data_IF_152491759311
#
_entry.id   IF_152491759311
#
_cell.length_a   1.000
_cell.length_b   1.000
_cell.length_c   1.000
_cell.angle_alpha   90.00
_cell.angle_beta   90.00
_cell.angle_gamma   90.00
#
_symmetry.space_group_name_H-M   'P 1'
#
loop_
_entity.id
_entity.type
_entity.pdbx_description
1 polymer ?
#
# COMPACT_ATOMS: atom_id res chain seq x y z
N UNK A 1 -3.85 0.45 -15.51
CA UNK A 1 -4.82 0.87 -14.26
C UNK A 1 -4.01 1.38 -13.23
N UNK A 2 -4.38 2.30 -11.76
CA UNK A 2 -3.78 2.27 -10.91
C UNK A 2 -4.56 3.01 -9.88
N UNK A 3 -4.81 3.06 -8.90
CA UNK A 3 -4.98 4.20 -7.59
C UNK A 3 -3.61 4.64 -6.88
N UNK A 4 -2.41 4.40 -7.02
CA UNK A 4 -1.26 4.67 -6.65
C UNK A 4 -0.81 6.32 -7.30
N UNK A 5 -0.23 7.34 -6.38
CA UNK A 5 0.08 8.24 -6.90
C UNK A 5 1.65 8.83 -7.23
N UNK A 6 2.56 7.39 -6.76
CA UNK A 6 3.57 7.22 -7.42
C UNK A 6 4.11 5.40 -7.82
N UNK A 7 5.80 5.46 -8.44
CA UNK A 7 6.19 4.68 -8.71
C UNK A 7 6.65 4.33 -10.18
N UNK A 8 7.74 2.98 -10.29
CA UNK A 8 8.79 2.91 -11.78
C UNK A 8 7.66 2.45 -12.19
N UNK A 9 7.27 2.82 -13.83
CA UNK A 9 6.53 1.82 -14.87
C UNK A 9 7.52 1.30 -15.77
N UNK A 10 8.61 1.92 -15.97
CA UNK A 10 9.30 1.35 -17.13
C UNK A 10 10.92 1.56 -16.88
N UNK A 11 12.21 1.16 -17.20
CA UNK A 11 13.49 1.50 -16.78
C UNK A 11 14.39 0.49 -18.14
N UNK A 12 15.06 1.43 -18.81
CA UNK A 12 15.79 0.42 -19.52
C UNK A 12 17.37 1.77 -19.68
N UNK A 13 18.54 0.81 -19.37
CA UNK A 13 19.59 1.77 -19.24
C UNK A 13 20.67 1.00 -19.62
N UNK A 14 21.93 1.68 -20.18
CA UNK A 14 23.53 1.35 -20.17
C UNK A 14 23.90 0.38 -19.32
N UNK A 15 25.06 -0.15 -18.83
CA UNK A 15 25.41 -1.24 -18.20
C UNK A 15 26.00 -0.49 -16.79
N UNK A 16 26.70 1.02 -17.51
CA UNK A 16 27.09 1.73 -16.55
C UNK A 16 25.65 2.80 -16.17
N UNK A 17 24.90 2.70 -16.43
CA UNK A 17 23.65 3.73 -16.56
C UNK A 17 24.06 5.62 -16.54
N UNK A 18 24.66 5.17 -17.80
CA UNK A 18 24.89 6.72 -18.68
C UNK A 18 24.14 7.03 -19.27
N UNK A 19 23.02 6.13 -19.96
CA UNK A 19 22.39 6.19 -20.76
C UNK A 19 21.50 5.30 -20.28
N UNK A 20 19.87 6.24 -20.24
CA UNK A 20 18.67 5.48 -20.08
C UNK A 20 17.50 6.17 -20.51
N UNK A 21 16.14 5.45 -20.23
CA UNK A 21 14.98 5.75 -20.25
C UNK A 21 14.29 5.31 -19.55
N UNK A 22 13.77 5.77 -18.52
CA UNK A 22 12.34 5.60 -17.88
C UNK A 22 11.26 6.60 -17.51
N UNK A 23 9.73 5.87 -17.54
CA UNK A 23 8.91 6.45 -16.84
C UNK A 23 8.44 6.17 -15.59
N UNK A 24 7.87 7.18 -14.64
CA UNK A 24 7.69 7.76 -13.42
C UNK A 24 6.05 7.59 -13.26
N UNK A 25 5.70 7.40 -12.08
CA UNK A 25 4.28 7.71 -12.20
C UNK A 25 4.84 8.52 -11.03
N UNK A 26 3.91 10.13 -10.27
CA UNK A 26 4.79 11.04 -9.42
C UNK A 26 3.42 12.03 -9.47
N UNK A 27 2.71 11.66 -8.22
CA UNK A 27 2.12 12.57 -7.33
C UNK A 27 0.34 12.65 -8.35
N UNK A 28 0.12 11.69 -9.03
CA UNK A 28 -0.34 10.54 -9.91
C UNK A 28 -0.48 11.23 -11.36
N UNK A 29 0.82 11.64 -11.26
CA UNK A 29 1.36 12.41 -13.03
C UNK A 29 2.37 12.03 -13.52
N UNK A 30 2.39 11.75 -15.22
CA UNK A 30 3.45 11.12 -15.95
C UNK A 30 4.93 11.89 -15.84
N UNK A 31 5.96 11.38 -15.41
CA UNK A 31 7.30 12.08 -15.75
C UNK A 31 7.86 11.02 -17.00
N UNK A 32 8.56 10.94 -17.78
CA UNK A 32 9.58 10.38 -19.44
C UNK A 32 10.58 11.12 -19.21
N UNK A 33 11.29 10.28 -18.34
CA UNK A 33 13.11 10.65 -18.32
C UNK A 33 13.67 10.16 -18.90
N UNK A 34 15.08 10.90 -19.60
CA UNK A 34 15.86 9.93 -20.54
C UNK A 34 17.15 11.10 -20.97
N UNK A 35 18.09 9.95 -20.67
CA UNK A 35 19.82 10.91 -20.94
C UNK A 35 20.44 9.53 -22.28
N UNK A 36 21.02 10.55 -23.01
CA UNK A 36 21.89 10.31 -23.96
C UNK A 36 23.38 10.27 -23.41
N UNK A 37 23.87 10.22 -22.37
CA UNK A 37 25.46 10.06 -21.82
C UNK A 37 25.99 11.77 -21.87
N UNK A 38 24.60 12.55 -21.99
CA UNK A 38 25.27 13.83 -21.89
C UNK A 38 24.25 15.06 -21.60
N UNK A 39 23.41 14.68 -20.52
CA UNK A 39 22.48 15.35 -20.01
C UNK A 39 20.94 14.71 -19.87
N UNK A 40 20.60 14.85 -18.43
CA UNK A 40 18.77 14.17 -18.40
C UNK A 40 17.63 15.25 -19.16
N UNK A 41 17.26 14.97 -20.03
CA UNK A 41 16.04 15.84 -20.43
C UNK A 41 14.61 15.20 -19.50
N UNK A 42 13.68 15.61 -19.53
CA UNK A 42 12.86 15.02 -18.75
C UNK A 42 11.58 15.96 -19.33
N UNK A 43 10.39 15.32 -19.54
CA UNK A 43 9.16 15.57 -20.13
C UNK A 43 8.07 15.45 -18.89
N UNK A 44 7.24 16.01 -18.78
CA UNK A 44 6.14 15.88 -18.08
C UNK A 44 4.28 15.67 -18.88
N UNK A 45 3.30 15.17 -18.39
CA UNK A 45 1.91 14.91 -18.69
C UNK A 45 1.19 15.49 -17.75
N UNK A 46 0.31 16.53 -18.21
CA UNK A 46 -0.88 16.42 -16.93
C UNK A 46 -2.03 15.90 -16.42
N UNK A 47 -1.86 15.25 -17.38
CA UNK A 47 -3.26 13.96 -16.78
C UNK A 47 -3.18 13.78 -15.49
N UNK A 48 -3.73 13.04 -14.96
CA UNK A 48 -4.39 12.32 -13.41
C UNK A 48 -4.54 11.08 -13.74
N UNK A 49 -3.37 9.91 -13.57
CA UNK A 49 -3.97 8.98 -13.59
C UNK A 49 -3.93 7.66 -12.89
N UNK A 50 -4.25 7.99 -11.75
CA UNK A 50 -4.64 7.62 -9.94
C UNK A 50 -5.95 7.34 -9.88
N UNK A 51 -7.05 7.08 -10.75
CA UNK A 51 -8.38 7.26 -10.72
C UNK A 51 -8.75 6.16 -11.14
N UNK A 52 -7.76 4.74 -11.27
CA UNK A 52 -8.64 3.21 -10.78
C UNK A 52 -8.79 2.85 -12.09
N UNK A 53 -8.78 3.76 -13.57
CA UNK A 53 -8.98 3.47 -14.80
C UNK A 53 -8.31 3.43 -15.75
N UNK A 54 -8.50 2.36 -17.16
CA UNK A 54 -7.36 1.93 -18.27
C UNK A 54 -7.22 3.02 -18.61
N UNK A 55 -5.52 3.40 -18.76
CA UNK A 55 -5.41 4.47 -20.05
C UNK A 55 -4.25 4.18 -20.92
N UNK A 56 -4.34 4.45 -22.03
CA UNK A 56 -3.32 4.55 -22.94
C UNK A 56 -2.13 5.47 -22.93
N UNK A 57 -0.96 4.87 -22.63
CA UNK A 57 0.11 5.81 -22.75
C UNK A 57 1.42 5.80 -23.12
N UNK A 58 1.45 6.22 -24.11
CA UNK A 58 2.94 6.17 -25.00
C UNK A 58 4.27 7.29 -24.83
N UNK A 59 5.22 6.46 -24.75
CA UNK A 59 6.27 8.14 -24.48
C UNK A 59 7.40 8.07 -25.86
N UNK A 60 7.45 8.69 -26.87
CA UNK A 60 8.11 9.03 -28.07
C UNK A 60 9.73 9.66 -27.77
N UNK A 61 10.29 9.21 -28.06
CA UNK A 61 11.93 9.97 -28.59
C UNK A 61 11.91 10.07 -29.83
N UNK A 62 11.91 11.10 -30.54
CA UNK A 62 12.25 11.28 -32.17
C UNK A 62 12.61 12.28 -32.62
N UNK A 63 13.92 12.63 -33.25
CA UNK A 63 14.30 13.86 -33.69
C UNK A 63 14.57 14.70 -32.33
N UNK A 64 15.15 14.18 -31.85
CA UNK A 64 15.96 14.99 -30.28
C UNK A 64 14.71 15.57 -29.58
N UNK A 65 13.64 14.98 -29.70
CA UNK A 65 12.45 15.77 -28.92
C UNK A 65 12.20 14.21 -28.02
N UNK A 66 11.72 14.70 -26.89
CA UNK A 66 10.95 13.82 -26.25
C UNK A 66 9.18 14.08 -25.94
N UNK A 67 8.48 13.24 -26.20
CA UNK A 67 6.74 13.55 -25.96
C UNK A 67 6.21 12.47 -24.95
N UNK A 68 4.92 12.63 -24.26
CA UNK A 68 4.52 11.87 -23.77
C UNK A 68 3.01 12.13 -24.09
N UNK A 69 2.35 10.96 -24.75
CA UNK A 69 0.76 10.76 -25.29
C UNK A 69 -0.40 9.99 -23.72
N UNK A 70 -1.37 11.03 -23.42
CA UNK A 70 -1.86 9.70 -22.40
C UNK A 70 -3.39 10.06 -23.34
N UNK A 71 -4.05 8.93 -23.90
CA UNK A 71 -5.60 8.74 -24.07
C UNK A 71 -5.43 9.51 -25.15
N UNK A 72 -4.98 10.00 -25.99
CA UNK A 72 -4.48 10.09 -27.22
C UNK A 72 -3.77 11.93 -27.03
N UNK A 73 -4.08 12.77 -26.28
CA UNK A 73 -3.63 13.45 -25.79
C UNK A 73 -1.68 13.67 -25.34
N UNK A 74 -1.20 15.07 -26.27
CA UNK A 74 0.02 15.12 -26.64
C UNK A 74 0.73 16.11 -25.17
N UNK A 75 1.68 15.66 -24.72
CA UNK A 75 2.70 16.76 -23.71
C UNK A 75 3.11 17.77 -24.97
N UNK A 76 3.53 19.16 -24.31
CA UNK A 76 4.68 19.88 -25.56
C UNK A 76 5.83 18.76 -25.18
N UNK A 77 6.38 18.95 -26.76
CA UNK A 77 7.33 18.60 -26.63
C UNK A 77 9.01 19.18 -26.03
N UNK A 78 9.59 18.35 -25.81
CA UNK A 78 10.35 18.51 -25.46
C UNK A 78 12.29 18.39 -25.55
N UNK A 79 12.82 19.27 -26.66
CA UNK A 79 14.18 19.08 -27.14
C UNK A 79 14.98 18.12 -26.11
N UNK A 80 16.00 17.65 -26.77
CA UNK A 80 17.18 16.97 -25.72
C UNK A 80 18.34 18.04 -25.13
N UNK A 81 18.21 17.96 -23.98
CA UNK A 81 20.02 18.38 -23.23
C UNK A 81 21.00 17.71 -24.06
N UNK A 82 21.82 18.37 -24.16
CA UNK A 82 23.09 18.45 -24.67
C UNK A 82 23.43 17.73 -26.05
N UNK A 83 23.80 17.12 -26.62
CA UNK A 83 24.50 16.92 -28.11
C UNK A 83 24.85 15.22 -28.05
N UNK A 84 23.88 14.74 -27.43
CA UNK A 84 24.17 13.16 -27.28
C UNK A 84 22.75 13.10 -28.74
N UNK A 85 23.12 12.02 -29.31
CA UNK A 85 22.27 11.71 -30.51
C UNK A 85 21.56 10.00 -30.29
N UNK A 86 22.29 8.94 -30.15
CA UNK A 86 22.04 7.55 -29.63
C UNK A 86 21.79 7.10 -28.60
N UNK A 87 20.43 6.60 -28.11
CA UNK A 87 20.43 6.10 -26.35
C UNK A 87 20.82 4.43 -26.71
N UNK A 88 22.12 4.31 -26.39
CA UNK A 88 22.68 2.90 -25.83
C UNK A 88 22.53 2.43 -24.39
N UNK A 89 21.15 1.69 -24.45
CA UNK A 89 20.74 0.90 -23.74
C UNK A 89 21.09 -0.85 -23.61
N UNK A 90 21.35 -1.57 -22.71
CA UNK A 90 21.14 -2.78 -22.71
C UNK A 90 19.99 -3.71 -22.91
N UNK A 91 19.78 -4.79 -23.54
CA UNK A 91 19.20 -5.56 -23.94
C UNK A 91 17.65 -6.02 -22.75
N UNK A 92 17.46 -5.40 -21.42
CA UNK A 92 17.23 -5.69 -20.63
C UNK A 92 15.89 -4.45 -20.64
N UNK A 93 14.44 -4.77 -20.44
CA UNK A 93 13.42 -3.95 -20.37
C UNK A 93 12.99 -4.15 -19.12
N UNK A 94 13.41 -3.17 -17.89
CA UNK A 94 12.09 -3.79 -16.53
C UNK A 94 11.02 -2.63 -16.58
N UNK A 95 9.86 -3.79 -16.51
CA UNK A 95 8.30 -3.53 -16.05
C UNK A 95 7.81 -3.54 -14.90
N UNK A 96 6.89 -2.45 -14.24
CA UNK A 96 6.92 -2.62 -13.29
C UNK A 96 7.29 -2.05 -11.60
N UNK A 97 8.83 -2.51 -12.03
CA UNK A 97 9.72 -2.14 -10.94
C UNK A 97 11.05 -2.45 -11.48
N UNK A 98 12.05 -2.76 -10.17
CA UNK A 98 13.50 -3.26 -10.46
C UNK A 98 13.30 -3.97 -9.70
N UNK A 99 14.53 -5.16 -9.83
CA UNK A 99 15.37 -6.52 -9.13
C UNK A 99 15.54 -5.69 -7.51
N UNK A 100 15.21 -6.10 -6.30
CA UNK A 100 15.90 -5.99 -5.10
C UNK A 100 17.30 -5.16 -4.75
N UNK A 101 18.24 -6.20 -5.39
CA UNK A 101 19.67 -5.87 -5.22
C UNK A 101 20.04 -4.89 -6.84
N UNK A 102 19.02 -4.35 -7.51
CA UNK A 102 19.74 -3.30 -8.57
C UNK A 102 19.55 -1.73 -8.05
N UNK A 103 20.47 -0.95 -8.25
CA UNK A 103 20.60 0.53 -7.65
C UNK A 103 20.77 1.17 -8.91
N UNK A 104 19.20 1.94 -9.22
CA UNK A 104 19.12 2.70 -10.29
C UNK A 104 19.50 4.10 -9.65
N UNK A 105 20.35 4.77 -10.54
CA UNK A 105 21.16 6.29 -10.74
C UNK A 105 20.37 6.88 -11.60
N UNK A 106 20.71 8.33 -11.09
CA UNK A 106 19.90 9.71 -11.95
C UNK A 106 18.44 9.47 -12.57
N UNK A 107 17.90 8.77 -11.62
CA UNK A 107 16.32 8.86 -11.82
C UNK A 107 15.54 9.22 -10.75
N UNK A 108 16.23 9.90 -9.48
CA UNK A 108 15.30 10.19 -8.36
C UNK A 108 15.08 9.13 -7.53
N UNK A 109 14.09 9.75 -6.49
CA UNK A 109 14.27 8.32 -5.48
C UNK A 109 12.82 7.34 -5.83
N UNK A 110 12.26 7.93 -6.83
CA UNK A 110 10.58 7.02 -7.42
C UNK A 110 11.38 5.49 -8.32
N UNK A 111 11.88 4.79 -7.30
CA UNK A 111 12.63 3.64 -7.68
C UNK A 111 11.70 1.91 -7.28
N UNK A 112 10.53 2.55 -6.44
CA UNK A 112 9.69 1.31 -6.00
C UNK A 112 9.15 0.66 -7.18
N UNK A 113 7.97 -0.17 -7.16
CA UNK A 113 7.53 -1.33 -8.18
C UNK A 113 6.27 0.00 -8.23
N UNK A 114 5.56 -0.45 -9.25
CA UNK A 114 4.62 0.58 -9.33
C UNK A 114 3.00 -0.25 -8.74
N UNK A 115 2.42 0.12 -8.07
CA UNK A 115 0.86 -0.38 -7.83
C UNK A 115 0.29 -0.58 -8.90
N UNK A 116 0.41 -0.91 -10.08
CA UNK A 116 -0.42 -0.57 -11.03
C UNK A 116 -1.14 -1.84 -11.98
N UNK A 117 -2.14 -2.21 -12.69
CA UNK A 117 -2.20 -3.14 -13.73
C UNK A 117 -1.69 -2.56 -14.44
N UNK A 118 -0.83 -2.76 -15.71
CA UNK A 118 -0.50 -3.13 -16.96
C UNK A 118 -0.84 -4.02 -18.22
N UNK A 119 -1.44 -3.73 -18.21
CA UNK A 119 -1.89 -4.47 -20.35
C UNK A 119 -0.90 -4.24 -21.08
N UNK A 120 -0.99 -4.60 -22.42
CA UNK A 120 -0.51 -4.70 -23.44
C UNK A 120 0.92 -3.66 -23.80
N UNK A 121 1.92 -3.64 -24.13
CA UNK A 121 3.32 -3.04 -24.48
C UNK A 121 3.72 -3.22 -25.15
N UNK A 122 3.95 -2.79 -25.93
CA UNK A 122 4.70 -2.65 -27.68
C UNK A 122 6.05 -1.68 -27.33
N UNK A 123 7.51 -2.10 -27.86
CA UNK A 123 8.45 -1.25 -27.71
C UNK A 123 8.86 -0.94 -29.46
N UNK A 124 8.93 0.06 -29.54
CA UNK A 124 9.26 0.48 -30.90
C UNK A 124 8.71 -0.52 -32.16
N UNK A 125 7.35 -0.70 -31.81
CA UNK A 125 5.94 -1.77 -32.61
C UNK A 125 5.80 -2.78 -32.52
N UNK A 126 6.81 -3.63 -31.81
CA UNK A 126 7.26 -5.13 -31.51
C UNK A 126 6.65 -5.39 -30.01
N UNK A 127 5.18 -6.12 -30.09
CA UNK A 127 4.55 -6.45 -28.78
C UNK A 127 5.75 -7.26 -28.26
N UNK A 128 5.83 -7.06 -26.70
CA UNK A 128 6.60 -7.93 -25.48
C UNK A 128 5.76 -8.89 -25.02
N UNK A 129 6.48 -9.91 -25.02
CA UNK A 129 6.10 -10.98 -24.78
C UNK A 129 6.05 -10.75 -23.09
N UNK A 130 5.02 -11.13 -22.56
CA UNK A 130 4.66 -10.79 -21.31
C UNK A 130 4.61 -12.01 -20.55
N UNK A 131 4.44 -13.12 -21.30
CA UNK A 131 4.35 -14.60 -20.90
C UNK A 131 5.71 -15.56 -20.67
N UNK A 132 6.80 -14.92 -21.45
CA UNK A 132 8.23 -15.62 -21.03
C UNK A 132 8.78 -14.32 -20.81
N UNK A 133 8.80 -14.11 -19.65
CA UNK A 133 10.27 -12.89 -19.02
C UNK A 133 11.17 -13.43 -18.92
N UNK A 134 12.59 -12.79 -18.82
CA UNK A 134 14.05 -13.33 -18.72
C UNK A 134 13.63 -13.35 -17.07
N UNK A 135 13.05 -12.67 -16.28
CA UNK A 135 12.52 -13.22 -15.26
C UNK A 135 11.63 -12.24 -14.34
N UNK A 136 10.81 -12.45 -13.21
CA UNK A 136 9.90 -12.19 -12.91
C UNK A 136 10.32 -12.20 -11.16
N UNK A 137 9.43 -10.85 -10.29
CA UNK A 137 9.53 -11.03 -9.05
C UNK A 137 8.47 -10.18 -8.46
N UNK A 138 7.75 -11.05 -7.95
CA UNK A 138 6.19 -10.81 -7.31
C UNK A 138 5.28 -9.99 -7.85
N UNK A 139 5.47 -10.10 -9.25
CA UNK A 139 4.02 -10.09 -10.59
C UNK A 139 2.81 -11.16 -10.19
N UNK A 140 1.26 -10.77 -10.24
CA UNK A 140 0.33 -11.35 -9.66
C UNK A 140 -0.46 -10.74 -10.96
N UNK A 141 -1.45 -11.01 -11.41
CA UNK A 141 -2.89 -11.32 -12.54
C UNK A 141 -3.65 -10.13 -11.93
N UNK A 142 -4.22 -8.92 -12.51
CA UNK A 142 -5.05 -8.17 -12.24
C UNK A 142 -6.61 -8.69 -12.19
N UNK A 143 -7.45 -8.08 -11.31
CA UNK A 143 -8.84 -8.20 -11.16
C UNK A 143 -9.41 -7.68 -12.01
N UNK A 144 -10.25 -8.01 -12.83
CA UNK A 144 -11.05 -7.75 -14.05
C UNK A 144 -11.60 -6.37 -13.86
N UNK A 145 -12.38 -5.89 -12.48
CA UNK A 145 -12.67 -4.71 -11.76
C UNK A 145 -11.99 -4.54 -10.49
N UNK A 146 -11.66 -3.31 -10.43
CA UNK A 146 -10.75 -2.95 -8.91
C UNK A 146 -11.12 -1.77 -8.22
N UNK A 147 -11.14 -1.22 -7.01
CA UNK A 147 -11.54 -0.66 -6.23
C UNK A 147 -10.23 -0.04 -5.17
N UNK A 148 -10.44 1.26 -4.82
CA UNK A 148 -9.02 1.83 -3.96
C UNK A 148 -9.17 0.71 -2.68
N UNK A 149 -8.17 0.44 -2.74
CA UNK A 149 -7.96 -0.90 -0.87
C UNK A 149 -7.02 -1.76 -1.41
N UNK A 150 -6.58 -2.08 -0.40
CA UNK A 150 -5.16 -3.46 -0.35
C UNK A 150 -6.17 -4.69 0.28
N UNK A 151 -5.81 -5.41 -0.58
CA UNK A 151 -6.67 -6.95 -0.12
C UNK A 151 -5.79 -8.20 0.16
N UNK A 152 -6.26 -8.27 1.18
CA UNK A 152 -5.95 -9.54 1.78
C UNK A 152 -6.55 -10.46 1.43
N UNK A 153 -6.13 -11.83 0.98
CA UNK A 153 -6.53 -13.26 0.33
C UNK A 153 -7.13 -13.98 1.59
N UNK A 154 -6.98 -13.68 2.62
CA UNK A 154 -7.02 -14.40 4.15
C UNK A 154 -5.69 -15.37 4.17
N UNK A 155 -4.33 -15.30 3.97
CA UNK A 155 -3.73 -16.16 3.28
C UNK A 155 -2.19 -15.50 4.42
N UNK A 156 -2.14 -14.58 4.58
CA UNK A 156 -1.29 -13.70 5.57
C UNK A 156 -1.72 -12.36 5.86
N UNK A 157 -0.44 -11.22 5.91
CA UNK A 157 -0.76 -10.15 6.98
C UNK A 157 -0.08 -9.04 5.89
N UNK A 158 0.65 -7.84 6.39
CA UNK A 158 1.22 -6.84 5.94
C UNK A 158 1.94 -6.43 6.97
N UNK A 159 3.25 -6.06 7.92
CA UNK A 159 4.29 -5.82 8.65
C UNK A 159 4.70 -4.46 8.24
N UNK A 160 4.00 -3.51 8.93
CA UNK A 160 4.35 -1.81 9.45
C UNK A 160 5.35 -1.25 10.60
N UNK A 161 6.23 -0.46 10.15
CA UNK A 161 6.85 -0.08 11.06
C UNK A 161 8.32 -0.48 11.54
N UNK A 162 9.04 -1.22 11.27
CA UNK A 162 9.97 -2.06 11.66
C UNK A 162 10.68 -1.75 13.06
N UNK A 163 11.35 -0.50 13.07
CA UNK A 163 11.88 0.17 14.25
C UNK A 163 11.01 -0.20 15.43
N UNK A 164 9.52 -0.54 15.44
CA UNK A 164 8.63 -0.71 16.34
C UNK A 164 7.87 1.05 16.72
N UNK A 165 6.42 0.49 17.04
CA UNK A 165 5.33 1.47 17.17
C UNK A 165 5.39 1.88 18.65
N UNK A 166 5.08 2.79 18.94
CA UNK A 166 5.21 3.13 20.42
C UNK A 166 3.75 3.47 20.73
N UNK A 167 2.67 2.77 21.48
CA UNK A 167 1.11 3.56 21.93
C UNK A 167 1.35 4.30 22.83
N UNK A 168 1.93 3.76 23.95
CA UNK A 168 1.92 4.97 24.76
C UNK A 168 0.35 5.18 25.46
N UNK A 169 0.36 6.18 25.97
CA UNK A 169 -0.96 6.79 27.02
C UNK A 169 -2.41 7.18 26.08
N UNK A 170 -1.95 7.17 24.60
CA UNK A 170 -3.10 7.77 24.08
C UNK A 170 -2.86 7.47 22.43
N UNK A 171 -4.17 6.63 21.85
CA UNK A 171 -4.05 6.25 20.12
C UNK A 171 -5.15 6.32 19.66
N UNK A 172 -5.66 7.09 18.14
CA UNK A 172 -6.65 6.93 17.59
C UNK A 172 -6.31 6.50 16.30
N UNK A 173 -6.99 5.54 16.49
CA UNK A 173 -6.60 4.61 15.10
C UNK A 173 -7.96 4.64 14.33
N UNK A 174 -7.99 5.19 12.88
CA UNK A 174 -9.04 4.90 11.79
C UNK A 174 -8.43 3.91 10.91
N UNK A 175 -9.56 3.19 10.12
CA UNK A 175 -9.46 2.59 8.94
C UNK A 175 -11.02 2.36 8.51
N UNK A 176 -10.89 2.00 7.62
CA UNK A 176 -12.03 1.25 6.77
C UNK A 176 -11.46 0.11 6.24
N UNK A 177 -12.63 -1.08 6.09
CA UNK A 177 -12.73 -2.11 6.22
C UNK A 177 -13.90 -2.60 5.42
N UNK A 178 -13.71 -3.53 4.28
CA UNK A 178 -14.86 -4.52 3.54
C UNK A 178 -14.45 -6.17 3.28
N UNK A 179 -15.57 -6.95 3.65
CA UNK A 179 -15.10 -8.68 4.07
C UNK A 179 -16.45 -8.93 3.88
N UNK A 180 -16.01 -10.49 3.23
CA UNK A 180 -17.60 -11.17 3.32
C UNK A 180 -17.15 -12.33 4.27
N UNK A 181 -16.15 -12.17 5.09
CA UNK A 181 -15.96 -13.28 6.30
C UNK A 181 -16.20 -12.29 7.48
N UNK A 182 -16.77 -13.28 8.92
CA UNK A 182 -17.51 -13.28 10.22
C UNK A 182 -16.17 -12.94 10.75
N UNK A 183 -14.87 -13.60 10.39
CA UNK A 183 -13.54 -13.61 11.13
C UNK A 183 -12.77 -12.99 10.20
N UNK A 184 -11.56 -12.48 11.78
CA UNK A 184 -9.93 -11.80 10.43
C UNK A 184 -9.89 -11.21 11.33
N UNK A 185 -8.49 -11.37 12.29
CA UNK A 185 -7.29 -10.19 12.26
C UNK A 185 -7.03 -8.58 11.56
N UNK A 186 -7.83 -7.45 12.11
CA UNK A 186 -7.13 -6.36 11.59
C UNK A 186 -6.61 -5.84 11.60
N UNK A 187 -5.86 -5.37 13.03
CA UNK A 187 -4.66 -4.32 13.57
C UNK A 187 -3.92 -4.86 14.65
N UNK A 188 -2.30 -5.66 15.29
CA UNK A 188 -1.87 -6.18 16.18
C UNK A 188 -0.80 -5.30 16.50
N UNK A 189 -0.28 -4.49 17.75
CA UNK A 189 0.61 -4.38 18.26
C UNK A 189 1.34 -5.07 19.24
N UNK A 190 2.17 -5.62 20.02
CA UNK A 190 2.20 -6.48 20.92
C UNK A 190 3.88 -6.65 21.50
N UNK A 191 3.73 -6.32 22.73
CA UNK A 191 5.40 -6.55 23.23
C UNK A 191 4.96 -8.19 23.43
N UNK A 192 5.87 -9.08 23.58
CA UNK A 192 6.34 -10.28 23.98
C UNK A 192 5.85 -11.03 25.21
N UNK A 193 5.38 -10.05 26.42
CA UNK A 193 5.33 -10.16 27.57
C UNK A 193 3.72 -9.66 28.01
N UNK A 194 3.26 -8.63 28.37
CA UNK A 194 1.81 -8.15 28.20
C UNK A 194 1.06 -7.45 27.69
N UNK A 195 1.77 -6.28 27.68
CA UNK A 195 1.47 -4.68 26.99
C UNK A 195 1.24 -5.14 25.40
N UNK A 196 -0.38 -4.57 24.67
CA UNK A 196 -0.53 -4.78 23.37
C UNK A 196 -1.71 -4.28 23.20
N UNK A 197 -2.53 -3.79 21.97
CA UNK A 197 -3.53 -3.78 21.20
C UNK A 197 -3.68 -4.25 20.16
N UNK A 198 -5.14 -4.66 20.19
CA UNK A 198 -5.31 -5.73 19.33
C UNK A 198 -6.74 -5.18 18.51
N UNK A 199 -6.98 -5.27 16.95
CA UNK A 199 -8.68 -5.04 16.95
C UNK A 199 -8.74 -6.39 15.50
N UNK A 200 -10.29 -7.01 16.07
CA UNK A 200 -10.28 -8.33 15.27
C UNK A 200 -11.92 -7.65 14.71
N UNK A 201 -12.41 -9.37 13.83
CA UNK A 201 -13.64 -9.56 13.57
C UNK A 201 -13.64 -11.23 14.34
N UNK A 202 -14.67 -10.92 15.07
CA UNK A 202 -14.87 -12.06 15.84
C UNK A 202 -16.41 -12.43 15.79
N UNK A 203 -16.79 -13.41 15.09
CA UNK A 203 -17.94 -14.13 14.74
C UNK A 203 -18.91 -12.98 14.22
N UNK A 204 -18.78 -11.99 13.32
CA UNK A 204 -19.74 -10.76 13.12
C UNK A 204 -19.71 -9.40 14.05
N UNK A 205 -18.87 -9.58 14.93
CA UNK A 205 -18.59 -8.48 15.84
C UNK A 205 -17.09 -7.74 15.76
N UNK A 206 -17.14 -6.35 16.04
CA UNK A 206 -15.39 -5.70 15.88
C UNK A 206 -15.01 -6.10 17.67
N UNK A 207 -14.71 -6.46 17.87
CA UNK A 207 -13.65 -6.25 19.51
C UNK A 207 -12.33 -5.02 19.47
N UNK A 208 -12.15 -4.59 20.22
CA UNK A 208 -10.97 -3.88 20.82
C UNK A 208 -10.37 -3.93 21.72
N UNK A 209 -9.23 -4.82 21.87
CA UNK A 209 -8.71 -5.30 23.22
C UNK A 209 -7.48 -4.26 23.18
N UNK A 210 -7.46 -3.75 24.71
CA UNK A 210 -5.71 -3.37 25.49
C UNK A 210 -5.51 -4.24 26.77
N UNK A 211 -4.18 -4.31 26.70
CA UNK A 211 -3.43 -4.31 28.15
C UNK A 211 -2.32 -3.42 28.54
N UNK A 212 -2.95 -2.70 29.61
CA UNK A 212 -1.68 -1.63 29.89
C UNK A 212 -0.91 -2.06 30.68
N UNK A 213 -0.47 -3.74 30.99
CA UNK A 213 0.01 -4.70 32.01
C UNK A 213 -0.69 -4.97 33.36
N UNK A 214 -2.00 -4.52 33.19
CA UNK A 214 -2.54 -5.03 34.46
C UNK A 214 -4.27 -6.13 33.67
N UNK A 215 -3.70 -6.54 32.79
CA UNK A 215 -5.28 -7.31 32.47
C UNK A 215 -6.16 -6.50 31.12
N UNK A 216 -6.71 -7.24 30.54
CA UNK A 216 -7.19 -7.04 29.23
C UNK A 216 -8.40 -6.24 29.17
N UNK A 217 -8.57 -5.01 28.92
CA UNK A 217 -10.15 -4.98 28.39
C UNK A 217 -10.08 -4.71 27.05
N UNK A 218 -11.58 -4.76 26.82
CA UNK A 218 -12.48 -4.56 25.62
C UNK A 218 -13.78 -3.88 25.56
N UNK A 219 -13.73 -3.19 24.34
CA UNK A 219 -14.70 -2.56 23.92
C UNK A 219 -15.04 -3.27 22.46
N UNK A 220 -16.48 -4.07 22.66
CA UNK A 220 -17.46 -5.18 21.78
C UNK A 220 -18.46 -4.20 20.99
N UNK A 221 -18.21 -4.16 19.41
CA UNK A 221 -19.40 -3.41 18.85
C UNK A 221 -20.59 -4.56 18.28
N UNK A 222 -21.22 -5.21 18.52
CA UNK A 222 -22.19 -5.98 18.12
C UNK A 222 -23.07 -5.58 17.06
N UNK A 223 -22.97 -5.55 15.77
CA UNK A 223 -24.26 -5.50 15.22
C UNK A 223 -25.66 -6.12 15.45
N UNK A 224 -26.72 -5.62 14.72
CA UNK A 224 -28.14 -5.89 14.80
C UNK A 224 -28.08 -7.13 14.46
N UNK A 225 -27.11 -7.54 13.41
CA UNK A 225 -27.38 -8.73 12.71
C UNK A 225 -25.76 -8.98 12.35
N UNK A 226 -25.87 -10.39 12.68
CA UNK A 226 -24.26 -10.81 12.41
C UNK A 226 -23.33 -11.02 11.15
N UNK A 227 -24.24 -10.42 9.96
CA UNK A 227 -24.12 -10.18 8.45
C UNK A 227 -23.56 -9.40 8.59
N UNK A 228 -24.12 -7.79 9.41
CA UNK A 228 -24.25 -6.37 9.17
C UNK A 228 -22.59 -5.85 8.73
N UNK A 229 -21.85 -6.64 9.14
CA UNK A 229 -20.44 -6.28 8.84
C UNK A 229 -19.52 -7.25 7.43
N UNK A 230 -19.86 -8.41 7.16
CA UNK A 230 -19.74 -8.78 5.96
C UNK A 230 -20.34 -9.05 4.98
N UNK A 231 -20.86 -7.93 4.68
CA UNK A 231 -22.34 -7.73 3.70
C UNK A 231 -21.11 -7.08 2.57
N UNK A 232 -19.95 -7.19 2.20
CA UNK A 232 -19.13 -6.97 1.29
C UNK A 232 -18.73 -5.76 0.76
N UNK A 233 -19.53 -4.27 1.85
CA UNK A 233 -19.42 -2.95 1.40
C UNK A 233 -18.35 -2.36 2.58
N UNK A 234 -18.08 -1.06 2.50
CA UNK A 234 -16.85 -0.81 3.18
C UNK A 234 -17.73 -0.14 4.84
N UNK A 235 -17.01 -0.48 5.66
CA UNK A 235 -17.49 -0.16 6.78
C UNK A 235 -16.30 0.92 7.83
N UNK A 236 -16.70 2.18 8.61
CA UNK A 236 -15.78 2.81 9.22
C UNK A 236 -15.65 2.53 10.53
N UNK A 237 -14.18 2.34 10.88
CA UNK A 237 -13.96 1.84 12.02
C UNK A 237 -13.01 2.97 12.66
N UNK A 238 -13.22 3.37 14.43
CA UNK A 238 -12.50 4.33 15.29
C UNK A 238 -12.14 3.56 15.93
N UNK A 239 -10.97 3.40 16.72
CA UNK A 239 -10.16 2.84 18.31
C UNK A 239 -9.73 3.80 18.81
N UNK A 240 -10.09 4.26 19.64
CA UNK A 240 -9.97 5.21 20.44
C UNK A 240 -9.22 4.51 21.64
N UNK A 241 -7.77 4.55 22.44
CA UNK A 241 -7.27 4.67 23.72
C UNK A 241 -6.87 5.36 24.03
N UNK A 242 -7.53 6.10 25.36
CA UNK A 242 -7.01 7.21 26.39
C UNK A 242 -6.93 6.39 27.93
N UNK A 243 -5.54 6.73 28.07
CA UNK A 243 -5.40 6.45 29.48
C UNK A 243 -6.14 4.51 29.64
N UNK A 244 -6.92 4.65 30.48
CA UNK A 244 -7.59 3.34 30.99
C UNK A 244 -9.07 3.32 30.07
N UNK A 245 -9.36 4.01 29.44
CA UNK A 245 -10.56 3.87 28.80
C UNK A 245 -10.37 3.71 27.26
N UNK A 246 -11.24 3.00 26.74
CA UNK A 246 -11.14 2.38 25.24
C UNK A 246 -12.10 3.29 24.60
N UNK A 247 -12.87 3.40 23.69
CA UNK A 247 -13.75 3.83 23.16
C UNK A 247 -13.64 3.38 21.64
N UNK A 248 -14.64 2.16 20.86
CA UNK A 248 -14.96 1.20 19.83
C UNK A 248 -16.07 2.02 19.16
N UNK A 249 -16.31 2.66 17.64
CA UNK A 249 -16.92 3.29 17.03
C UNK A 249 -16.76 2.53 15.58
N UNK A 250 -18.07 2.45 15.09
CA UNK A 250 -18.06 1.31 13.99
C UNK A 250 -19.37 2.11 13.76
N UNK A 251 -18.91 2.77 12.16
CA UNK A 251 -20.35 3.35 11.05
C UNK A 251 -21.44 4.20 12.08
N UNK A 252 -20.18 5.02 13.09
CA UNK A 252 -20.64 6.32 13.97
C UNK A 252 -20.98 5.52 15.07
N UNK A 253 -21.39 4.20 15.27
CA UNK A 253 -22.21 3.56 16.96
C UNK A 253 -20.89 3.80 17.95
N UNK A 254 -20.73 4.06 18.96
CA UNK A 254 -19.88 4.12 19.84
C UNK A 254 -19.87 3.41 20.94
N UNK A 255 -19.50 2.18 21.05
CA UNK A 255 -19.51 1.37 22.51
C UNK A 255 -18.09 1.90 23.20
N UNK A 256 -17.44 1.74 24.80
CA UNK A 256 -17.08 1.72 25.20
C UNK A 256 -16.88 0.83 26.59
N UNK A 257 -14.78 0.81 26.79
CA UNK A 257 -15.11 0.07 28.27
C UNK A 257 -13.76 0.46 28.74
N UNK A 258 -13.85 0.66 30.38
CA UNK A 258 -12.94 1.02 31.00
C UNK A 258 -11.83 0.25 32.14
N UNK A 259 -10.84 0.18 32.54
CA UNK A 259 -10.29 -0.58 33.46
C UNK A 259 -9.76 -0.10 34.39
N UNK A 260 -10.24 -1.18 35.67
CA UNK A 260 -10.31 -0.93 37.00
C UNK A 260 -9.08 -0.42 37.46
N UNK A 261 -7.86 -1.15 36.99
CA UNK A 261 -6.78 -0.45 37.05
C UNK A 261 -5.71 0.89 36.78
N UNK A 262 -6.74 2.25 37.49
CA UNK A 262 -6.56 3.59 37.01
C UNK A 262 -4.79 3.97 36.60
N UNK A 263 -4.39 3.12 37.47
CA UNK A 263 -3.24 3.76 37.54
C UNK A 263 -2.11 2.86 36.63
N UNK A 264 -2.63 1.78 35.80
CA UNK A 264 -2.22 1.23 34.42
C UNK A 264 -2.50 1.84 33.25
N UNK A 265 -2.03 2.74 32.38
CA UNK A 265 -2.38 4.10 31.76
C UNK A 265 -1.66 3.84 30.63
N UNK A 266 -0.24 3.33 30.14
CA UNK A 266 0.62 3.27 29.26
C UNK A 266 0.16 1.63 28.26
N UNK A 267 0.37 1.44 27.10
CA UNK A 267 0.45 0.45 26.38
C UNK A 267 2.00 0.52 26.05
N UNK A 268 3.57 -0.07 26.72
CA UNK A 268 4.60 0.24 26.75
C UNK A 268 5.45 -0.73 25.37
N UNK A 269 5.06 -0.49 24.59
CA UNK A 269 4.82 -1.15 22.89
C UNK A 269 6.29 -1.09 22.50
N UNK A 270 6.90 -1.51 21.54
CA UNK A 270 8.39 -0.77 20.82
C UNK A 270 8.24 -2.41 19.68
N UNK A 271 7.56 -2.49 18.62
CA UNK A 271 6.98 -3.00 18.17
C UNK A 271 6.26 -3.33 16.68
N UNK A 272 6.14 -4.11 15.70
CA UNK A 272 5.77 -3.96 14.60
C UNK A 272 4.49 -3.81 14.36
N UNK A 273 3.69 -3.22 13.71
CA UNK A 273 2.44 -2.97 13.22
C UNK A 273 2.07 -3.90 12.57
N UNK A 274 1.15 -5.17 13.00
CA UNK A 274 0.39 -6.08 11.88
C UNK A 274 -0.68 -6.14 11.82
N UNK A 275 -1.27 -5.77 10.52
CA UNK A 275 -2.21 -5.52 9.76
C UNK A 275 -2.92 -7.37 9.01
N UNK A 276 -3.83 -7.30 9.05
CA UNK A 276 -4.89 -8.46 8.40
C UNK A 276 -4.37 -9.87 8.68
N UNK A 277 -3.58 -9.78 9.83
CA UNK A 277 -2.66 -11.28 10.39
C UNK A 277 -1.69 -11.08 11.10
N UNK A 278 -0.51 -11.98 11.59
CA UNK A 278 0.27 -12.35 12.02
C UNK A 278 1.23 -13.32 11.22
N UNK A 279 2.83 -12.99 11.66
CA UNK A 279 3.45 -14.39 11.38
C UNK A 279 3.35 -15.34 12.62
N UNK A 280 3.58 -16.55 11.92
CA UNK A 280 3.42 -17.53 12.98
C UNK A 280 4.88 -17.38 14.26
N UNK A 281 4.28 -17.70 15.24
CA UNK A 281 5.29 -17.54 16.32
C UNK A 281 5.80 -16.29 16.99
N UNK A 282 4.62 -15.14 16.14
CA UNK A 282 4.82 -13.92 17.32
C UNK A 282 3.41 -14.15 18.09
N UNK A 283 3.78 -13.21 19.18
CA UNK A 283 2.75 -13.69 19.87
C UNK A 283 1.53 -12.03 20.12
N UNK A 284 1.00 -11.93 20.09
CA UNK A 284 -0.31 -11.12 20.21
C UNK A 284 -0.77 -11.19 21.00
N UNK A 285 -0.85 -10.45 22.06
CA UNK A 285 -1.98 -10.67 23.91
C UNK A 285 -2.90 -10.23 23.58
N UNK A 286 -3.29 -9.26 22.24
CA UNK A 286 -4.67 -8.32 22.62
C UNK A 286 -5.60 -9.49 21.15
N UNK A 287 -5.01 -10.01 21.04
CA UNK A 287 -5.54 -10.96 19.65
C UNK A 287 -6.23 -12.19 20.28
N UNK A 288 -7.51 -12.71 20.14
CA UNK A 288 -8.12 -13.84 20.15
C UNK A 288 -8.35 -14.75 19.23
N UNK A 289 -8.18 -14.45 18.04
CA UNK A 289 -8.16 -15.07 16.83
C UNK A 289 -6.59 -14.85 15.91
N UNK A 290 -6.22 -15.92 15.43
CA UNK A 290 -4.92 -16.00 14.44
C UNK A 290 -5.69 -16.06 13.01
N UNK A 291 -7.11 -15.82 12.84
CA UNK A 291 -7.43 -16.24 11.58
C UNK A 291 -7.28 -14.97 10.98
N UNK A 292 -6.28 -15.14 9.35
CA UNK A 292 -5.94 -13.70 8.84
C UNK A 292 -7.15 -13.22 8.05
N UNK A 293 -7.27 -11.85 8.03
CA UNK A 293 -8.63 -11.23 7.10
C UNK A 293 -8.37 -11.75 5.80
N UNK A 294 -9.74 -12.21 5.44
CA UNK A 294 -10.09 -11.41 4.22
C UNK A 294 -10.96 -10.82 3.69
N UNK A 295 -10.64 -9.43 3.18
CA UNK A 295 -11.20 -8.59 2.48
C UNK A 295 -10.14 -7.17 2.04
N UNK A 296 -10.92 -6.13 2.07
CA UNK A 296 -10.30 -5.10 1.62
C UNK A 296 -9.99 -4.26 2.94
N UNK A 297 -8.88 -3.23 3.17
CA UNK A 297 -8.47 -2.26 3.97
C UNK A 297 -7.99 -1.43 3.25
N UNK A 298 -8.27 0.00 3.72
CA UNK A 298 -7.96 1.64 3.40
C UNK A 298 -7.96 2.63 4.53
N UNK A 299 -7.39 3.53 4.19
CA UNK A 299 -7.32 4.61 4.92
C UNK A 299 -6.53 4.38 6.72
N UNK A 300 -5.55 3.96 6.75
CA UNK A 300 -5.04 3.53 8.06
C UNK A 300 -4.44 4.60 8.25
N UNK A 301 -4.63 5.19 9.93
CA UNK A 301 -4.31 6.55 10.31
C UNK A 301 -4.05 6.04 11.86
N UNK A 302 -3.09 6.20 12.47
CA UNK A 302 -2.52 6.43 13.72
C UNK A 302 -2.61 7.71 14.29
N UNK A 303 -3.23 8.41 14.95
CA UNK A 303 -3.12 9.51 15.91
C UNK A 303 -2.27 9.44 17.13
N UNK A 304 -1.53 10.30 17.27
CA UNK A 304 -0.79 10.18 18.60
C UNK A 304 -0.24 11.60 18.63
N UNK A 305 -1.48 12.80 19.57
CA UNK A 305 -0.96 13.73 19.60
C UNK A 305 0.80 14.79 19.52
N UNK A 306 1.05 15.68 18.65
CA UNK A 306 0.79 15.90 18.26
C UNK A 306 0.87 14.91 16.61
N UNK A 307 1.37 13.92 16.50
CA UNK A 307 1.54 12.86 15.17
C UNK A 307 0.66 12.46 14.90
N UNK A 308 0.41 13.26 13.22
CA UNK A 308 -0.26 12.27 12.65
C UNK A 308 0.08 10.99 11.59
N UNK A 309 -0.47 10.31 11.40
CA UNK A 309 1.05 9.20 10.66
C UNK A 309 -0.74 8.25 10.10
N UNK A 310 -0.21 8.41 8.78
CA UNK A 310 -0.82 7.88 7.67
C UNK A 310 -0.31 6.67 7.04
N UNK A 311 -0.75 5.48 7.49
CA UNK A 311 -0.12 4.03 6.69
C UNK A 311 -0.26 3.90 5.24
N UNK A 312 0.51 4.41 4.57
CA UNK A 312 0.54 3.35 3.04
C UNK A 312 1.07 2.13 3.28
N UNK A 313 0.11 0.99 2.94
CA UNK A 313 0.37 -0.85 2.75
C UNK A 313 1.90 -0.86 1.75
N UNK A 314 2.21 -0.34 0.77
CA UNK A 314 3.17 -0.65 -0.12
C UNK A 314 4.12 0.04 0.89
N UNK A 315 4.67 0.14 2.27
CA UNK A 315 5.30 1.10 2.71
C UNK A 315 5.56 -0.52 3.97
N UNK A 316 5.06 -1.63 3.83
CA UNK A 316 5.17 -2.90 5.06
C UNK A 316 6.84 -2.83 4.08
N UNK A 317 7.19 -3.53 5.40
CA UNK A 317 8.76 -4.21 5.19
C UNK A 317 8.84 -5.58 5.00
N UNK A 318 7.46 -5.89 4.99
CA UNK A 318 7.28 -7.79 5.05
C UNK A 318 5.91 -7.73 4.72
N UNK A 319 5.23 -8.85 3.43
CA UNK A 319 3.77 -8.55 3.75
C UNK A 319 3.94 -10.26 2.22
N UNK A 320 2.76 -10.92 3.08
CA UNK A 320 2.07 -11.82 2.26
C UNK A 320 0.59 -12.05 2.39
N UNK A 321 -0.10 -12.66 0.83
CA UNK A 321 -1.55 -12.81 0.75
C UNK A 321 -1.74 -11.58 0.76
N UNK A 322 -0.85 -10.36 0.51
CA UNK A 322 -1.45 -8.87 0.05
C UNK A 322 -1.38 -8.65 -0.86
N UNK A 323 -2.03 -7.61 -1.69
CA UNK A 323 -2.55 -7.17 -3.02
C UNK A 323 -2.33 -5.91 -2.64
N UNK A 324 -1.09 -4.93 -2.81
CA UNK A 324 -1.57 -3.43 -2.82
C UNK A 324 -2.27 -2.76 -3.63
N UNK A 325 -2.91 -1.37 -3.18
CA UNK A 325 -3.87 -0.47 -4.13
C UNK A 325 -4.46 -0.99 -5.02
N UNK A 326 -4.96 -2.47 -4.45
CA UNK A 326 -5.86 -2.97 -5.69
C UNK A 326 -6.82 -4.27 -4.67
N UNK A 327 -8.07 -3.32 -4.49
CA UNK A 327 -9.05 -4.36 -4.26
C UNK A 327 -10.22 -5.20 -4.96
N UNK A 328 -10.52 -6.35 -5.22
CA UNK A 328 -11.42 -6.45 -5.78
C UNK A 328 -12.56 -6.00 -5.96
N UNK A 329 -13.29 -5.67 -7.06
CA UNK A 329 -14.50 -5.51 -7.47
C UNK A 329 -14.73 -4.05 -7.79
N UNK A 330 -16.28 -3.33 -7.99
CA UNK A 330 -16.43 -2.10 -8.41
C UNK A 330 -16.63 -1.83 -7.05
N UNK A 331 -16.68 -0.33 -6.73
CA UNK A 331 -17.56 0.04 -5.64
C UNK A 331 -18.90 0.25 -5.62
N UNK A 332 -19.52 0.33 -4.76
CA UNK A 332 -21.33 0.06 -4.91
C UNK A 332 -21.78 1.39 -4.18
#
# INVERSE_FOLDING_TARGET
RTFASSGLIYYMAHQNQADYAVLQLHGGRLHFMFDLGKGRTKVSHPALLSDGKWHTVKTDYVKRKGLITVDGQESPMVTVVGDGTTLDVEGLFYLGGLPSQYRARKIGNITHSIPACIGDVTVNSKQLDKDSPVSTFTVNRCYAAAQEGTFFDGSGYAALVKEGYKVQTDVNITLEFRTSSQNGVLLGISTAKVDAIGLELVDGKVLFHVNNGAGRITATYEPKTATALCDGKWHTLQANKSKHHITLIVDGNAVGAESPHTRSTSVDTNNPIYVGGYPAGVKQKCLSSQTSFRGCLRKLVLIKRPQVQSFDFSRAFEWHGVFLHSCPGTES
#
